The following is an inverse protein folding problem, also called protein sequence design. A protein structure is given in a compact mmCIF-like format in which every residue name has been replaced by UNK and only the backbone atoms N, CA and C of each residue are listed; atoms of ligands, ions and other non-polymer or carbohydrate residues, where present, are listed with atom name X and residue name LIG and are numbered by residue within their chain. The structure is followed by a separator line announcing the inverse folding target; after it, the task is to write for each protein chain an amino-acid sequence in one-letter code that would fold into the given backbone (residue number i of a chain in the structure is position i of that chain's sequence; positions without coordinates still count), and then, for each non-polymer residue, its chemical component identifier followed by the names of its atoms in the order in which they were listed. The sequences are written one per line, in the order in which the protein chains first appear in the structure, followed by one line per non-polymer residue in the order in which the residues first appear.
data_IF_430640915752
#
_entry.id   IF_430640915752
#
_cell.length_a   1.000
_cell.length_b   1.000
_cell.length_c   1.000
_cell.angle_alpha   90.00
_cell.angle_beta   90.00
_cell.angle_gamma   90.00
#
_symmetry.space_group_name_H-M   'P 1'
#
loop_
_entity.id
_entity.type
_entity.pdbx_description
1 polymer ?
#
# COMPACT_ATOMS: atom_id res chain seq x y z
N UNK A 1 35.77 -17.24 2.18
CA UNK A 1 34.89 -16.68 1.82
C UNK A 1 34.63 -14.92 2.89
N UNK A 2 34.99 -14.88 3.75
CA UNK A 2 35.14 -13.02 4.67
C UNK A 2 35.03 -12.20 3.31
N UNK A 3 36.16 -12.37 2.43
CA UNK A 3 36.07 -11.08 1.32
C UNK A 3 34.82 -11.16 0.90
N UNK A 4 34.35 -12.26 0.23
CA UNK A 4 33.37 -11.71 -1.05
C UNK A 4 32.19 -11.28 0.19
N UNK A 5 31.71 -11.55 1.32
CA UNK A 5 30.81 -11.02 1.98
C UNK A 5 31.05 -9.34 2.63
N UNK A 6 32.36 -9.35 2.70
CA UNK A 6 32.39 -7.86 2.93
C UNK A 6 32.16 -7.03 1.54
N UNK A 7 32.64 -6.86 0.69
CA UNK A 7 32.61 -6.76 -0.62
C UNK A 7 31.18 -6.42 -1.09
N UNK A 8 30.35 -7.99 -0.72
CA UNK A 8 28.66 -7.72 -1.24
C UNK A 8 28.21 -6.62 -0.04
N UNK A 9 28.58 -6.66 1.17
CA UNK A 9 28.22 -5.80 2.49
C UNK A 9 28.51 -4.18 2.21
N UNK A 10 29.18 -3.82 1.70
CA UNK A 10 29.79 -2.66 1.07
C UNK A 10 29.07 -2.17 -0.21
N UNK A 11 28.85 -3.09 -0.86
CA UNK A 11 28.54 -2.88 -2.65
C UNK A 11 26.85 -2.57 -2.07
N UNK A 12 26.02 -3.24 -1.41
CA UNK A 12 24.80 -3.16 -0.73
C UNK A 12 24.56 -2.04 -0.01
N UNK A 13 25.29 -1.72 0.96
CA UNK A 13 25.19 -0.32 1.41
C UNK A 13 25.37 0.83 0.79
N UNK A 14 26.37 0.93 -0.18
CA UNK A 14 26.82 2.13 -0.83
C UNK A 14 25.70 1.86 -2.12
N UNK A 15 24.83 1.08 -2.34
CA UNK A 15 23.48 0.98 -3.71
C UNK A 15 22.49 1.44 -2.73
N UNK A 16 22.19 0.85 -1.44
CA UNK A 16 20.97 1.65 -0.80
C UNK A 16 21.18 3.03 -0.04
N UNK A 17 22.16 3.95 -0.01
CA UNK A 17 22.75 5.09 -0.04
C UNK A 17 22.53 5.86 -1.00
N UNK A 18 22.96 5.71 -1.73
CA UNK A 18 22.81 6.40 -3.27
C UNK A 18 21.02 6.65 -3.88
N UNK A 19 20.15 5.18 -3.56
CA UNK A 19 18.86 5.60 -3.64
C UNK A 19 18.09 5.73 -2.62
N UNK A 20 18.40 6.02 -0.84
CA UNK A 20 18.26 7.05 -0.25
C UNK A 20 18.64 8.66 -0.82
N UNK A 21 19.45 8.80 -1.23
CA UNK A 21 20.10 10.30 -1.51
C UNK A 21 19.16 10.74 -2.91
N UNK A 22 18.30 9.64 -3.49
CA UNK A 22 17.41 10.09 -4.89
C UNK A 22 16.01 10.13 -4.33
N UNK A 23 15.71 9.59 -3.60
CA UNK A 23 14.77 9.80 -2.42
C UNK A 23 14.31 10.70 -1.75
N UNK A 24 15.66 11.36 -1.07
CA UNK A 24 15.63 12.48 0.19
C UNK A 24 15.47 13.90 -0.95
N UNK A 25 16.02 13.61 -2.35
CA UNK A 25 15.64 15.09 -3.10
C UNK A 25 14.58 15.18 -3.63
N UNK A 26 13.73 14.18 -4.23
CA UNK A 26 12.09 14.40 -4.36
C UNK A 26 11.50 14.73 -2.95
N UNK A 27 11.56 13.90 -2.02
CA UNK A 27 10.98 14.67 -0.51
C UNK A 27 11.24 16.05 -0.04
N UNK A 28 12.33 16.11 -0.86
CA UNK A 28 13.10 17.64 0.14
C UNK A 28 12.45 18.96 -1.26
N UNK A 29 12.52 17.98 -2.42
CA UNK A 29 11.70 18.65 -3.24
C UNK A 29 10.15 19.20 -3.14
N UNK A 30 9.55 18.19 -2.82
CA UNK A 30 8.00 18.40 -2.91
C UNK A 30 7.42 18.71 -1.73
N UNK A 31 8.23 18.47 -0.05
CA UNK A 31 8.01 19.34 1.25
C UNK A 31 6.68 18.93 1.27
N UNK A 32 5.93 18.27 1.13
CA UNK A 32 4.28 17.93 1.75
C UNK A 32 4.32 17.41 3.38
N UNK A 33 3.90 17.44 4.37
CA UNK A 33 3.36 17.49 5.40
C UNK A 33 3.91 15.74 5.99
N UNK A 34 3.33 14.84 5.06
CA UNK A 34 3.45 13.10 4.94
C UNK A 34 3.17 12.40 3.43
N UNK A 35 4.58 11.92 3.39
CA UNK A 35 5.07 11.58 2.14
C UNK A 35 4.93 9.90 2.49
N UNK A 36 4.48 9.35 1.33
CA UNK A 36 4.52 7.78 1.34
C UNK A 36 5.59 7.78 0.10
N UNK A 37 6.28 6.83 -0.03
CA UNK A 37 7.28 6.30 -0.99
C UNK A 37 7.18 4.64 -1.30
N UNK A 38 6.72 4.42 -2.47
CA UNK A 38 6.33 2.89 -2.76
C UNK A 38 7.78 2.40 -3.33
N UNK A 39 8.39 1.29 -2.67
CA UNK A 39 9.16 0.77 -3.14
C UNK A 39 8.89 -0.38 -3.86
N UNK A 40 9.64 -1.00 -4.86
CA UNK A 40 9.54 -2.33 -5.37
C UNK A 40 10.86 -2.80 -6.07
N UNK A 41 11.35 -4.17 -5.88
CA UNK A 41 12.57 -4.44 -6.56
C UNK A 41 12.92 -5.92 -5.67
N UNK A 42 13.17 -6.96 -5.97
CA UNK A 42 14.17 -8.19 -5.34
C UNK A 42 14.77 -7.96 -4.24
N UNK A 43 15.99 -6.84 -4.44
CA UNK A 43 16.93 -6.18 -3.47
C UNK A 43 16.54 -5.73 -2.54
N UNK A 44 15.51 -4.47 -2.69
CA UNK A 44 14.61 -3.96 -1.14
C UNK A 44 13.99 -4.89 -0.97
N UNK A 45 13.51 -6.09 -1.49
CA UNK A 45 12.39 -7.36 -0.41
C UNK A 45 13.17 -8.40 -0.01
N UNK A 46 14.03 -8.81 -0.57
CA UNK A 46 14.91 -10.20 -0.35
C UNK A 46 16.16 -9.97 0.59
N UNK A 47 17.00 -8.28 0.66
CA UNK A 47 18.03 -8.20 0.84
C UNK A 47 17.54 -7.75 2.51
N UNK A 48 18.74 -8.79 3.70
CA UNK A 48 18.10 -8.42 5.00
C UNK A 48 17.98 -7.35 5.83
N UNK A 49 18.81 -6.27 4.85
CA UNK A 49 19.50 -5.10 5.71
C UNK A 49 19.12 -3.73 4.97
N UNK A 50 18.60 -4.11 3.70
CA UNK A 50 18.15 -3.14 3.05
C UNK A 50 17.50 -1.72 3.16
N UNK A 51 16.17 -2.40 4.13
CA UNK A 51 15.33 -1.39 4.24
C UNK A 51 15.79 0.02 5.38
N UNK A 52 17.13 -1.08 6.13
CA UNK A 52 17.43 -0.34 7.21
C UNK A 52 18.57 0.90 6.98
N UNK A 53 19.27 0.51 5.81
CA UNK A 53 20.54 1.56 5.76
C UNK A 53 19.28 2.54 4.66
N UNK A 54 18.72 2.15 4.10
CA UNK A 54 17.93 3.32 3.01
C UNK A 54 17.09 4.26 4.41
N UNK A 55 16.62 3.35 5.93
CA UNK A 55 15.42 4.26 5.95
C UNK A 55 16.66 5.34 7.31
N UNK A 56 17.71 4.85 7.22
CA UNK A 56 18.92 4.64 7.99
C UNK A 56 19.15 6.52 6.91
N UNK A 57 19.76 6.40 6.44
CA UNK A 57 20.02 7.47 4.93
C UNK A 57 19.16 8.35 4.68
N UNK A 58 17.98 7.97 4.81
CA UNK A 58 16.69 9.25 4.05
C UNK A 58 16.47 9.60 5.62
N UNK A 59 16.67 9.65 7.02
CA UNK A 59 16.87 10.00 8.20
C UNK A 59 17.53 11.25 8.06
N UNK A 60 19.17 10.91 7.14
CA UNK A 60 20.10 11.77 7.50
C UNK A 60 20.03 13.25 6.54
N UNK A 61 19.36 12.44 5.65
CA UNK A 61 19.47 13.72 4.28
C UNK A 61 17.79 14.17 4.01
N UNK A 62 16.99 13.83 4.87
CA UNK A 62 15.39 14.67 4.39
C UNK A 62 15.37 15.45 5.25
N UNK A 63 15.02 17.01 5.21
CA UNK A 63 14.48 18.14 6.26
C UNK A 63 13.64 17.61 7.57
N UNK A 64 14.34 17.60 8.61
CA UNK A 64 13.54 17.44 10.24
C UNK A 64 12.47 17.54 10.27
N UNK A 65 11.25 18.20 9.48
CA UNK A 65 10.38 19.12 9.52
C UNK A 65 9.51 18.02 8.56
N UNK A 66 9.59 17.13 8.14
CA UNK A 66 8.78 16.43 7.06
C UNK A 66 8.43 14.86 7.13
N UNK A 67 7.53 14.52 7.28
CA UNK A 67 7.34 13.16 7.88
C UNK A 67 6.81 12.09 6.40
N UNK A 68 7.70 11.17 6.51
CA UNK A 68 7.87 10.01 5.45
C UNK A 68 7.99 8.53 5.77
N UNK A 69 6.89 8.38 4.88
CA UNK A 69 7.18 6.46 4.82
C UNK A 69 7.13 5.27 4.26
N UNK A 70 8.30 4.48 4.21
CA UNK A 70 8.50 3.46 3.32
C UNK A 70 7.71 2.19 3.34
N UNK A 71 7.26 2.31 1.80
CA UNK A 71 5.85 0.59 1.56
C UNK A 71 6.63 -0.28 0.61
N UNK A 72 6.31 -1.36 0.91
CA UNK A 72 6.56 -2.04 -0.50
C UNK A 72 5.66 -2.58 -1.40
N UNK A 73 5.68 -2.18 -2.17
CA UNK A 73 4.52 -2.99 -3.06
C UNK A 73 4.65 -3.66 -3.56
N UNK A 74 3.49 -4.77 -3.73
CA UNK A 74 3.56 -5.64 -4.16
C UNK A 74 3.20 -6.03 -5.39
N UNK A 75 2.81 -4.89 -6.48
CA UNK A 75 2.45 -4.72 -8.01
C UNK A 75 2.17 -3.69 -8.09
N UNK A 76 3.26 -2.97 -8.36
CA UNK A 76 2.90 -1.43 -8.85
C UNK A 76 2.83 -1.57 -10.52
N UNK A 77 3.46 -1.81 -11.18
CA UNK A 77 3.29 -1.89 -12.74
C UNK A 77 2.39 -2.31 -13.17
N UNK A 78 1.34 -3.20 -12.40
CA UNK A 78 0.12 -4.06 -12.89
C UNK A 78 -0.89 -2.52 -12.65
N UNK A 79 -1.04 -2.39 -11.24
CA UNK A 79 -2.11 -2.25 -11.00
C UNK A 79 -2.11 -0.61 -11.07
N UNK A 80 -0.86 0.08 -11.65
CA UNK A 80 -0.67 1.74 -12.22
C UNK A 80 -0.99 1.40 -13.16
N UNK A 81 -0.77 0.78 -14.50
CA UNK A 81 -0.71 1.00 -15.55
C UNK A 81 -2.59 0.13 -15.75
N UNK A 82 -2.88 -0.50 -14.98
CA UNK A 82 -4.36 -1.00 -15.19
C UNK A 82 -5.43 0.66 -14.76
N UNK A 83 -5.02 1.33 -14.09
CA UNK A 83 -5.52 3.01 -13.30
C UNK A 83 -5.31 3.94 -14.68
N UNK A 84 -4.09 4.08 -15.30
CA UNK A 84 -4.21 5.05 -16.36
C UNK A 84 -4.42 4.58 -17.14
N UNK A 85 -4.84 3.33 -17.52
CA UNK A 85 -5.69 2.99 -18.82
C UNK A 85 -7.19 3.01 -18.53
N UNK A 86 -7.76 3.10 -17.17
CA UNK A 86 -9.04 3.17 -16.85
C UNK A 86 -9.33 4.99 -16.92
N UNK A 87 -8.40 5.56 -16.76
CA UNK A 87 -8.84 6.92 -16.58
C UNK A 87 -8.97 7.62 -18.25
N UNK A 88 -7.20 7.24 -19.11
CA UNK A 88 -7.81 7.33 -20.35
C UNK A 88 -9.05 6.98 -21.10
N UNK A 89 -9.04 5.38 -20.91
CA UNK A 89 -10.48 5.13 -21.57
C UNK A 89 -11.94 6.30 -20.90
N UNK A 90 -11.85 6.38 -19.68
CA UNK A 90 -12.96 7.39 -19.41
C UNK A 90 -13.24 9.16 -20.05
N UNK A 91 -12.08 9.64 -20.03
CA UNK A 91 -11.50 10.40 -20.89
C UNK A 91 -12.01 10.81 -22.53
N UNK A 92 -11.37 9.32 -23.35
CA UNK A 92 -11.64 9.31 -24.40
C UNK A 92 -13.32 9.21 -24.81
N UNK A 93 -13.93 8.64 -23.68
CA UNK A 93 -15.77 7.97 -24.06
C UNK A 93 -16.25 9.40 -23.49
N UNK A 94 -15.55 10.44 -23.33
CA UNK A 94 -16.23 11.83 -22.47
C UNK A 94 -16.91 12.05 -21.47
N UNK A 95 -16.41 11.03 -20.52
CA UNK A 95 -17.02 10.86 -19.01
C UNK A 95 -16.12 11.64 -18.55
N UNK A 96 -16.66 12.61 -17.73
CA UNK A 96 -16.19 13.93 -16.64
C UNK A 96 -15.91 13.29 -15.41
N UNK A 97 -14.63 13.51 -15.08
CA UNK A 97 -13.56 12.80 -13.72
C UNK A 97 -14.65 12.93 -12.84
N UNK A 98 -16.04 11.48 -12.88
CA UNK A 98 -16.87 12.28 -11.68
C UNK A 98 -16.07 12.31 -10.11
N UNK A 99 -15.81 12.76 -9.96
CA UNK A 99 -15.27 13.03 -7.88
C UNK A 99 -15.82 11.49 -7.69
N UNK A 100 -15.11 10.52 -7.36
CA UNK A 100 -15.54 9.59 -6.48
C UNK A 100 -14.93 10.16 -5.14
N UNK A 101 -16.17 10.70 -4.43
CA UNK A 101 -16.11 10.90 -2.83
C UNK A 101 -15.99 9.10 -3.04
N UNK A 102 -14.70 9.09 -1.84
CA UNK A 102 -14.88 7.80 -1.36
C UNK A 102 -15.90 7.79 -0.36
N UNK A 103 -17.18 7.42 -0.90
CA UNK A 103 -18.36 6.45 -0.57
C UNK A 103 -18.20 5.41 0.38
N UNK A 104 -18.48 5.14 1.55
CA UNK A 104 -17.97 3.85 1.76
C UNK A 104 -18.85 2.14 1.46
N UNK A 105 -19.61 2.57 0.66
CA UNK A 105 -20.34 1.31 0.09
C UNK A 105 -19.80 0.14 -1.00
N UNK A 106 -18.54 0.82 -1.84
CA UNK A 106 -17.63 0.23 -2.60
C UNK A 106 -17.16 -1.64 -1.30
N UNK A 107 -16.62 -0.96 0.03
CA UNK A 107 -15.99 -1.82 0.22
C UNK A 107 -16.78 -2.89 0.90
N UNK A 108 -18.23 -2.84 1.53
CA UNK A 108 -19.28 -3.41 2.05
C UNK A 108 -20.17 -4.39 0.82
N UNK A 109 -19.78 -4.65 -0.48
CA UNK A 109 -19.65 -5.32 -1.56
C UNK A 109 -18.86 -6.28 -1.74
N UNK A 110 -17.45 -5.30 -1.64
CA UNK A 110 -16.56 -6.86 -1.70
C UNK A 110 -16.39 -7.68 0.02
N UNK A 111 -16.65 -7.10 0.61
CA UNK A 111 -16.59 -7.83 2.04
C UNK A 111 -17.79 -9.03 2.13
N UNK A 112 -19.37 -8.34 1.77
CA UNK A 112 -20.16 -9.85 1.23
C UNK A 112 -19.73 -10.48 -0.33
N UNK A 113 -19.00 -10.61 -0.99
CA UNK A 113 -18.99 -11.52 -1.99
C UNK A 113 -17.67 -12.62 -1.13
N UNK A 114 -16.94 -12.09 -0.43
CA UNK A 114 -15.98 -13.01 0.67
C UNK A 114 -16.43 -13.69 2.04
N UNK A 115 -17.72 -13.49 2.15
CA UNK A 115 -18.89 -14.33 3.17
C UNK A 115 -19.75 -15.26 2.67
N UNK A 116 -19.55 -15.33 1.22
CA UNK A 116 -20.45 -16.06 0.46
C UNK A 116 -19.78 -17.19 0.10
N UNK A 117 -18.76 -17.56 0.54
CA UNK A 117 -18.19 -18.90 0.12
C UNK A 117 -18.08 -20.01 1.10
N UNK A 118 -18.85 -19.70 2.23
CA UNK A 118 -18.82 -20.52 3.59
C UNK A 118 -20.00 -21.33 3.37
N UNK A 119 -20.37 -22.50 3.19
CA UNK A 119 -21.69 -23.28 3.31
C UNK A 119 -22.52 -23.27 4.45
N UNK A 120 -23.95 -22.77 4.49
CA UNK A 120 -24.95 -22.82 5.83
C UNK A 120 -24.84 -24.08 6.46
N UNK A 121 -24.13 -23.93 7.69
CA UNK A 121 -24.82 -25.44 8.75
C UNK A 121 -25.90 -25.55 8.81
N UNK A 122 -26.97 -26.50 8.80
CA UNK A 122 -28.02 -25.79 8.73
C UNK A 122 -28.96 -26.90 10.19
N UNK A 123 -28.11 -25.84 11.37
CA UNK A 123 -28.39 -26.36 12.53
C UNK A 123 -29.48 -25.56 13.73
N UNK A 124 -29.69 -24.19 13.34
CA UNK A 124 -30.07 -23.43 14.43
C UNK A 124 -30.99 -22.11 14.15
N UNK A 125 -31.71 -22.48 13.44
CA UNK A 125 -33.22 -21.82 13.22
C UNK A 125 -34.52 -21.70 13.99
N UNK A 126 -34.16 -22.01 14.98
CA UNK A 126 -35.73 -22.45 15.91
C UNK A 126 -35.83 -21.62 17.60
N UNK A 127 -34.59 -20.69 17.34
CA UNK A 127 -34.52 -19.74 18.74
C UNK A 127 -34.77 -18.48 18.32
N UNK A 128 -35.21 -17.74 17.30
CA UNK A 128 -34.85 -16.60 16.93
C UNK A 128 -36.77 -15.96 16.56
N UNK A 129 -37.63 -17.11 16.69
CA UNK A 129 -39.29 -16.60 16.72
C UNK A 129 -39.69 -16.29 17.99
N UNK A 130 -39.34 -16.46 19.13
CA UNK A 130 -40.32 -16.04 20.41
C UNK A 130 -39.85 -14.81 20.98
N UNK A 131 -38.93 -13.99 20.41
CA UNK A 131 -38.79 -12.32 21.23
C UNK A 131 -39.48 -11.32 20.55
N UNK A 132 -40.74 -11.17 19.47
CA UNK A 132 -40.79 -10.43 18.95
C UNK A 132 -42.59 -9.87 18.95
N UNK A 133 -43.17 -11.04 20.16
CA UNK A 133 -44.41 -10.57 20.53
C UNK A 133 -44.53 -10.11 22.30
N UNK A 134 -44.10 -9.21 22.70
CA UNK A 134 -44.42 -8.79 23.41
C UNK A 134 -43.92 -6.68 23.82
N UNK A 135 -44.67 -6.02 23.15
CA UNK A 135 -44.21 -4.51 22.96
C UNK A 135 -45.15 -4.04 22.25
N UNK A 136 -46.84 -3.98 22.31
CA UNK A 136 -47.53 -2.56 21.64
C UNK A 136 -48.18 -2.79 23.40
N UNK A 137 -48.91 -1.01 23.66
CA UNK A 137 -49.48 -0.85 24.23
C UNK A 137 -49.07 -1.51 26.18
#
# INVERSE_FOLDING_TARGET
MLLLREVCTVVSRRSANLGAAAIASVLNRIREPKMIVGVDGSTYKYHPFYHFWVTEKLRDLVDPGLEFQLILTGDGSGKGAALVAAIADKIAKGVPPSTTTHTPDGVNKLLNKQNGIVPPNKRNSRRFVSESLTGQN
#
